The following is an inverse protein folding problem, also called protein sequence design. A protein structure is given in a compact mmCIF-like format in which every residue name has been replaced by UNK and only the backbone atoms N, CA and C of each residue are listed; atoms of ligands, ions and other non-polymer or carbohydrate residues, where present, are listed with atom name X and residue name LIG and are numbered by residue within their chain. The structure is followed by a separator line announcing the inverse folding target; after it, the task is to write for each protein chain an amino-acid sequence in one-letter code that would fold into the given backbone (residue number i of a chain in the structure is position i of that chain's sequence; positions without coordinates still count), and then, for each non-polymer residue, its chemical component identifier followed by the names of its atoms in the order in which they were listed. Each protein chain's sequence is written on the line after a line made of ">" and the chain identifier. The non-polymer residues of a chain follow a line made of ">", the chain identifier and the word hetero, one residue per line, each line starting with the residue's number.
data_IF_488202841025
#
_entry.id   IF_488202841025
#
_cell.length_a   1.000
_cell.length_b   1.000
_cell.length_c   1.000
_cell.angle_alpha   90.00
_cell.angle_beta   90.00
_cell.angle_gamma   90.00
#
_symmetry.space_group_name_H-M   'P 1'
#
loop_
_entity.id
_entity.type
_entity.pdbx_description
1 polymer ?
#
# COMPACT_ATOMS: atom_id res chain seq x y z
N UNK A 1 1.14 -14.52 43.55
CA UNK A 1 0.49 -13.83 41.89
C UNK A 1 -0.91 -14.39 41.55
N UNK A 2 -1.88 -13.44 41.79
CA UNK A 2 -2.97 -13.78 41.57
C UNK A 2 -3.12 -14.52 39.58
N UNK A 3 -3.89 -15.44 39.56
CA UNK A 3 -4.11 -15.58 38.08
C UNK A 3 -4.50 -14.71 37.29
N UNK A 4 -3.90 -14.54 36.02
CA UNK A 4 -4.36 -13.56 35.07
C UNK A 4 -5.96 -13.69 34.60
N UNK A 5 -6.68 -13.05 34.64
CA UNK A 5 -8.22 -13.12 33.97
C UNK A 5 -7.76 -13.24 32.54
N UNK A 6 -8.07 -14.02 31.82
CA UNK A 6 -7.39 -14.27 30.54
C UNK A 6 -8.66 -13.58 29.55
N UNK A 7 -10.40 -13.82 29.91
CA UNK A 7 -10.86 -12.59 29.35
C UNK A 7 -10.88 -11.31 29.05
N UNK A 8 -10.55 -10.79 30.28
CA UNK A 8 -10.08 -9.45 30.54
C UNK A 8 -9.10 -8.89 29.64
N UNK A 9 -7.90 -9.42 29.97
CA UNK A 9 -6.73 -9.14 29.01
C UNK A 9 -7.09 -9.50 27.83
N UNK A 10 -7.89 -10.74 27.11
CA UNK A 10 -8.00 -10.14 26.15
C UNK A 10 -9.21 -9.44 24.94
N UNK A 11 -10.32 -9.32 26.01
CA UNK A 11 -10.63 -7.93 25.89
C UNK A 11 -9.96 -6.79 25.29
N UNK A 12 -9.18 -6.46 26.44
CA UNK A 12 -8.01 -5.51 26.55
C UNK A 12 -6.89 -5.36 25.15
N UNK A 13 -6.41 -6.65 24.94
CA UNK A 13 -5.51 -6.56 23.50
C UNK A 13 -6.96 -6.39 22.24
N UNK A 14 -7.51 -6.23 22.05
CA UNK A 14 -8.54 -6.46 21.24
C UNK A 14 -8.60 -4.75 21.11
N UNK A 15 -9.11 -4.10 22.02
CA UNK A 15 -9.26 -2.80 22.08
C UNK A 15 -8.04 -1.85 22.02
N UNK A 16 -6.72 -2.22 22.60
CA UNK A 16 -5.67 -1.58 22.16
C UNK A 16 -5.31 -1.72 20.45
N UNK A 17 -5.47 -2.94 20.08
CA UNK A 17 -5.34 -3.27 18.76
C UNK A 17 -6.14 -3.07 17.60
N UNK A 18 -7.44 -2.63 18.15
CA UNK A 18 -8.13 -1.54 17.20
C UNK A 18 -7.65 -0.29 17.09
N UNK A 19 -7.74 0.36 18.07
CA UNK A 19 -7.12 1.76 18.43
C UNK A 19 -5.94 2.34 17.73
N UNK A 20 -4.96 0.80 17.80
CA UNK A 20 -4.01 0.94 16.67
C UNK A 20 -4.10 0.96 15.48
N UNK A 21 -4.81 -0.13 14.67
CA UNK A 21 -5.45 0.16 13.69
C UNK A 21 -5.94 0.95 13.15
N UNK A 22 -6.67 1.59 13.89
CA UNK A 22 -7.44 3.11 13.70
C UNK A 22 -6.46 4.20 13.18
N UNK A 23 -5.43 4.46 14.16
CA UNK A 23 -4.56 5.21 14.16
C UNK A 23 -3.52 4.95 12.82
N UNK A 24 -3.13 3.84 12.73
CA UNK A 24 -2.30 3.82 11.52
C UNK A 24 -3.07 3.95 10.12
N UNK A 25 -4.41 3.71 10.35
CA UNK A 25 -5.32 4.20 8.98
C UNK A 25 -5.03 5.41 8.42
N UNK A 26 -5.49 6.12 9.74
CA UNK A 26 -6.03 7.54 9.87
C UNK A 26 -4.10 8.47 9.00
N UNK A 27 -2.96 7.64 9.80
CA UNK A 27 -1.91 8.37 9.50
C UNK A 27 -1.70 7.73 7.94
N UNK A 28 -2.05 6.87 7.53
CA UNK A 28 -1.59 5.99 5.79
C UNK A 28 -2.27 7.18 5.24
N UNK A 29 -3.84 6.99 5.32
CA UNK A 29 -4.89 7.90 4.86
C UNK A 29 -4.08 9.81 4.67
N UNK A 30 -3.51 10.10 6.03
CA UNK A 30 -3.30 11.71 5.57
C UNK A 30 -1.66 11.47 4.97
N UNK A 31 -1.06 10.21 4.99
CA UNK A 31 0.26 10.32 4.06
C UNK A 31 -0.12 10.42 2.27
N UNK A 32 -0.93 9.36 1.84
CA UNK A 32 -1.31 9.32 1.07
C UNK A 32 -2.31 10.44 0.15
N UNK A 33 -3.31 11.44 0.95
CA UNK A 33 -3.86 12.65 0.52
C UNK A 33 -2.97 13.92 0.83
N UNK A 34 -1.51 13.67 1.52
CA UNK A 34 -1.20 14.89 1.69
C UNK A 34 0.40 15.00 0.49
N UNK A 35 0.40 13.76 -0.07
CA UNK A 35 1.95 13.94 -0.41
C UNK A 35 1.64 13.06 -1.74
N UNK A 36 2.70 14.31 -3.02
CA UNK A 36 2.88 13.84 -4.18
C UNK A 36 3.04 11.97 -4.41
N UNK A 37 2.73 11.25 -5.37
CA UNK A 37 3.28 9.97 -5.33
C UNK A 37 4.72 10.30 -5.93
N UNK A 38 5.12 10.77 -6.96
CA UNK A 38 6.64 10.98 -6.52
C UNK A 38 7.43 11.33 -5.59
N UNK A 39 7.17 11.91 -4.65
CA UNK A 39 7.70 12.14 -3.26
C UNK A 39 7.43 11.20 -2.08
N UNK A 40 6.19 10.22 -2.61
CA UNK A 40 6.62 8.76 -1.65
C UNK A 40 7.44 7.86 -2.19
N UNK A 41 7.68 7.79 -3.58
CA UNK A 41 8.45 7.51 -4.37
C UNK A 41 9.86 7.12 -3.77
N UNK A 42 10.14 8.45 -3.65
CA UNK A 42 11.69 8.77 -3.29
C UNK A 42 11.52 8.76 -2.01
N UNK A 43 11.10 8.42 -1.19
CA UNK A 43 10.74 8.26 0.23
C UNK A 43 11.03 6.24 -0.08
N UNK A 44 10.81 5.54 -0.93
CA UNK A 44 11.05 4.21 -0.62
C UNK A 44 9.48 3.66 -0.64
N UNK A 45 8.31 4.63 -0.42
CA UNK A 45 7.11 3.80 -0.15
C UNK A 45 5.84 3.41 -1.01
N UNK A 46 6.49 4.04 -2.35
CA UNK A 46 5.97 3.98 -3.42
C UNK A 46 6.77 3.36 -4.48
N UNK A 47 6.00 2.77 -5.59
CA UNK A 47 6.75 2.75 -6.71
C UNK A 47 5.65 3.06 -8.32
N UNK A 48 5.91 4.18 -8.79
CA UNK A 48 5.02 4.54 -9.80
C UNK A 48 5.52 4.42 -11.33
N UNK A 49 4.59 4.37 -12.53
CA UNK A 49 4.72 4.65 -13.49
C UNK A 49 4.75 3.05 -14.54
N UNK A 50 3.77 2.21 -13.10
CA UNK A 50 3.86 0.73 -13.35
C UNK A 50 2.80 0.67 -14.65
N UNK A 51 2.95 -0.58 -15.34
CA UNK A 51 2.16 -1.13 -16.29
C UNK A 51 1.50 -2.13 -16.05
N UNK A 52 0.42 -3.10 -16.36
CA UNK A 52 0.10 -4.67 -16.01
C UNK A 52 0.94 -5.32 -17.12
N UNK A 53 1.78 -5.99 -17.22
CA UNK A 53 2.76 -6.79 -18.08
C UNK A 53 1.74 -8.21 -17.88
N UNK A 54 1.05 -8.59 -16.74
CA UNK A 54 0.39 -10.02 -16.90
C UNK A 54 -0.55 -9.66 -15.79
N UNK A 55 -2.28 -10.55 -16.68
CA UNK A 55 -3.41 -10.62 -15.69
C UNK A 55 -3.80 -11.90 -15.60
N UNK A 56 -3.72 -12.70 -14.24
CA UNK A 56 -3.72 -14.41 -14.47
C UNK A 56 -4.96 -14.29 -13.28
N UNK A 57 -5.61 -15.60 -13.29
CA UNK A 57 -5.75 -16.58 -12.60
C UNK A 57 -4.93 -17.45 -11.47
N UNK A 58 -4.71 -16.75 -10.48
CA UNK A 58 -3.88 -17.66 -9.31
C UNK A 58 -4.40 -18.78 -8.98
N UNK A 59 -4.18 -19.22 -7.65
CA UNK A 59 -4.69 -20.12 -6.86
C UNK A 59 -5.60 -19.96 -5.76
N UNK A 60 -6.73 -20.28 -5.58
CA UNK A 60 -8.44 -19.55 -5.18
C UNK A 60 -9.18 -18.73 -5.55
N UNK A 61 -8.69 -19.10 -7.21
CA UNK A 61 -9.59 -17.76 -7.83
C UNK A 61 -9.05 -16.78 -8.07
N UNK A 62 -7.96 -15.87 -7.52
CA UNK A 62 -7.53 -15.09 -7.02
C UNK A 62 -6.62 -14.36 -8.56
N UNK A 63 -7.13 -12.98 -8.68
CA UNK A 63 -6.36 -12.17 -9.73
C UNK A 63 -4.84 -12.25 -9.78
N UNK A 64 -4.04 -12.46 -10.19
CA UNK A 64 -2.86 -12.31 -10.01
C UNK A 64 -2.28 -11.30 -10.77
N UNK A 65 -1.62 -9.80 -11.07
CA UNK A 65 -1.22 -9.26 -11.57
C UNK A 65 0.10 -9.05 -11.44
N UNK A 66 0.86 -9.14 -12.73
CA UNK A 66 2.53 -8.55 -12.45
C UNK A 66 2.63 -7.42 -13.36
N UNK A 67 3.21 -6.28 -12.39
CA UNK A 67 3.62 -4.89 -12.82
C UNK A 67 5.03 -4.63 -13.41
N UNK A 68 5.39 -4.07 -14.77
CA UNK A 68 6.50 -3.95 -14.62
C UNK A 68 6.49 -1.83 -15.18
N UNK A 69 7.71 -1.18 -15.56
CA UNK A 69 8.01 -0.13 -15.60
C UNK A 69 7.56 -0.13 -17.07
N UNK A 70 6.47 1.23 -17.36
CA UNK A 70 6.29 1.50 -18.34
C UNK A 70 7.74 1.84 -19.75
N UNK A 71 7.94 1.05 -20.57
CA UNK A 71 9.15 1.07 -21.34
C UNK A 71 9.44 2.67 -22.13
N UNK A 72 8.25 3.31 -21.42
CA UNK A 72 8.70 4.89 -22.50
C UNK A 72 9.46 5.40 -20.66
N UNK A 73 9.59 4.93 -20.01
CA UNK A 73 10.20 5.55 -18.91
C UNK A 73 11.40 5.17 -18.49
N UNK A 74 11.66 3.45 -18.86
CA UNK A 74 12.80 2.77 -18.36
C UNK A 74 12.87 1.52 -18.67
N UNK A 75 13.71 0.31 -19.28
CA UNK A 75 13.70 -0.56 -19.28
C UNK A 75 14.22 -1.49 -17.83
N UNK A 76 13.84 -2.55 -17.19
CA UNK A 76 14.99 -3.02 -16.65
C UNK A 76 14.19 -3.06 -14.82
N UNK A 77 14.89 -3.37 -14.02
CA UNK A 77 14.96 -3.29 -12.88
C UNK A 77 14.02 -2.06 -12.08
N UNK A 78 13.04 -2.17 -10.85
CA UNK A 78 11.95 -1.62 -10.35
C UNK A 78 13.46 -0.13 -10.01
N UNK A 79 12.95 1.16 -9.41
CA UNK A 79 13.25 2.03 -8.52
C UNK A 79 13.77 1.83 -7.18
N UNK A 80 14.77 1.77 -6.11
CA UNK A 80 15.05 1.58 -5.10
C UNK A 80 13.49 1.50 -4.17
N UNK A 81 13.59 0.56 -3.85
CA UNK A 81 11.89 0.88 -2.77
C UNK A 81 12.09 -0.05 -1.74
N UNK A 82 11.02 0.06 -0.33
CA UNK A 82 11.11 -0.50 0.83
C UNK A 82 10.25 -2.00 0.54
N UNK A 83 9.01 -2.30 -0.88
CA UNK A 83 8.03 -2.84 -0.40
C UNK A 83 9.11 -4.61 -0.91
N UNK A 84 8.00 -5.67 0.25
CA UNK A 84 8.58 -6.97 0.26
C UNK A 84 7.52 -8.03 0.03
N UNK A 85 8.19 -8.94 -0.07
CA UNK A 85 6.89 -9.84 -0.06
C UNK A 85 6.50 -10.51 0.86
N UNK A 86 5.27 -10.36 1.15
CA UNK A 86 4.28 -10.15 1.87
C UNK A 86 3.28 -8.79 2.68
N UNK A 87 4.22 -7.95 2.09
CA UNK A 87 3.37 -6.33 2.16
C UNK A 87 1.89 -6.09 1.77
N UNK A 88 1.32 -5.67 2.55
CA UNK A 88 0.28 -5.36 2.18
C UNK A 88 0.12 -4.19 1.15
N UNK A 89 -0.37 -3.68 -0.18
CA UNK A 89 0.20 -2.53 -1.11
C UNK A 89 -1.59 -2.71 -1.58
N UNK A 90 -1.36 -0.67 -1.94
CA UNK A 90 -3.01 -0.14 -2.71
C UNK A 90 -2.25 -0.09 -4.03
N UNK A 91 -3.06 -0.55 -5.08
CA UNK A 91 -2.85 -0.48 -6.49
C UNK A 91 -3.72 0.58 -6.68
N UNK A 92 -3.42 1.64 -7.57
CA UNK A 92 -4.34 2.79 -7.85
C UNK A 92 -3.68 3.32 -9.29
N UNK A 93 -4.78 3.51 -9.72
CA UNK A 93 -4.17 4.60 -10.96
C UNK A 93 -3.33 5.36 -10.88
N UNK A 94 -2.72 6.10 -11.72
CA UNK A 94 -1.55 7.61 -11.29
C UNK A 94 -2.73 8.39 -11.98
N UNK A 95 -2.55 9.78 -11.44
CA UNK A 95 -3.13 10.42 -12.05
C UNK A 95 -2.51 10.97 -13.08
N UNK A 96 -3.71 11.73 -14.29
CA UNK A 96 -2.64 11.71 -15.24
C UNK A 96 -2.40 13.23 -14.79
N UNK A 97 -1.28 13.27 -15.00
CA UNK A 97 -0.52 14.95 -15.82
C UNK A 97 -1.29 16.42 -15.83
N UNK A 98 -1.86 16.56 -14.90
CA UNK A 98 -2.55 17.97 -15.31
C UNK A 98 -3.65 17.93 -16.38
N UNK A 99 -4.90 17.14 -16.33
CA UNK A 99 -5.53 17.63 -17.06
C UNK A 99 -6.75 18.75 -16.10
N UNK A 100 -6.55 19.45 -16.22
CA UNK A 100 -7.17 21.05 -15.82
C UNK A 100 -8.50 20.58 -15.36
N UNK A 101 -8.40 20.90 -13.48
CA UNK A 101 -9.63 21.03 -13.45
C UNK A 101 -10.86 22.12 -14.19
N UNK A 102 -11.63 22.05 -14.74
CA UNK A 102 -12.87 22.84 -15.36
C UNK A 102 -13.25 23.30 -13.99
N UNK A 103 -14.11 24.28 -14.10
CA UNK A 103 -14.75 25.08 -12.91
C UNK A 103 -16.17 24.50 -13.11
#
# INVERSE_FOLDING_TARGET
>A
MAPVNVPSFAATQLHLLDQELQSELASTSALLTSTSPASLQRAGVAITNLVIASQRTGLGGKTVLELSLDSAIGEGDLPEHGVRVGDIVMVAGQPAGSAKKRE
#
